data_IF_684732868850
#
_entry.id   IF_684732868850
#
_cell.length_a   1.000
_cell.length_b   1.000
_cell.length_c   1.000
_cell.angle_alpha   90.00
_cell.angle_beta   90.00
_cell.angle_gamma   90.00
#
_symmetry.space_group_name_H-M   'P 1'
#
loop_
_entity.id
_entity.type
_entity.pdbx_description
1 polymer ?
#
# COMPACT_ATOMS: atom_id res chain seq x y z
N UNK A 1 38.01 -7.09 26.31
CA UNK A 1 37.63 -8.17 25.61
C UNK A 1 36.32 -8.12 24.92
N UNK A 2 36.42 -6.92 24.13
CA UNK A 2 34.52 -7.22 23.49
C UNK A 2 34.35 -8.11 23.12
N UNK A 3 32.99 -8.40 23.52
CA UNK A 3 32.65 -9.17 22.76
C UNK A 3 32.12 -8.71 21.40
N UNK A 4 32.67 -9.01 19.97
CA UNK A 4 32.12 -8.43 19.03
C UNK A 4 31.26 -9.53 18.17
N UNK A 5 29.41 -9.64 18.63
CA UNK A 5 28.66 -10.02 17.95
C UNK A 5 28.69 -9.47 16.80
N UNK A 6 29.71 -10.36 15.72
CA UNK A 6 29.42 -10.10 14.13
C UNK A 6 28.28 -10.05 13.98
N UNK A 7 27.09 -9.22 13.71
CA UNK A 7 26.29 -8.95 13.71
C UNK A 7 25.74 -9.37 12.56
N UNK A 8 25.12 -11.05 12.04
CA UNK A 8 24.78 -11.82 10.68
C UNK A 8 23.97 -10.79 10.08
N UNK A 9 24.39 -10.02 8.83
CA UNK A 9 23.55 -9.99 7.72
C UNK A 9 21.71 -10.87 7.97
N UNK A 10 21.10 -9.80 7.65
CA UNK A 10 19.57 -10.83 6.92
C UNK A 10 19.85 -11.37 5.90
N UNK A 11 20.11 -12.30 5.40
CA UNK A 11 19.93 -12.90 3.65
C UNK A 11 18.67 -13.00 3.64
N UNK A 12 17.83 -13.08 4.03
CA UNK A 12 16.30 -12.87 4.00
C UNK A 12 15.70 -11.66 3.44
N UNK A 13 16.23 -10.62 4.03
CA UNK A 13 15.93 -9.47 3.46
C UNK A 13 15.79 -8.92 1.93
N UNK A 14 16.94 -9.69 1.86
CA UNK A 14 17.20 -9.58 -0.02
C UNK A 14 16.20 -10.24 -0.73
N UNK A 15 15.69 -11.22 -0.34
CA UNK A 15 15.02 -12.20 -0.53
C UNK A 15 13.02 -11.39 -0.46
N UNK A 16 12.85 -11.03 0.64
CA UNK A 16 11.79 -10.51 1.13
C UNK A 16 11.69 -8.99 -0.01
N UNK A 17 12.94 -8.10 0.02
CA UNK A 17 12.53 -6.97 -0.61
C UNK A 17 12.48 -7.70 -2.65
N UNK A 18 13.08 -8.26 -3.14
CA UNK A 18 12.87 -9.00 -4.76
C UNK A 18 10.97 -9.32 -4.26
N UNK A 19 10.71 -10.21 -3.48
CA UNK A 19 9.34 -10.51 -3.11
C UNK A 19 8.70 -9.81 -2.93
N UNK A 20 8.96 -8.56 -2.21
CA UNK A 20 7.95 -7.39 -2.17
C UNK A 20 7.68 -6.64 -3.62
N UNK A 21 9.07 -6.11 -4.44
CA UNK A 21 9.02 -5.48 -5.48
C UNK A 21 8.33 -6.52 -6.89
N UNK A 22 8.90 -7.48 -6.55
CA UNK A 22 8.09 -8.47 -7.93
C UNK A 22 6.66 -8.59 -7.56
N UNK A 23 5.94 -8.94 -6.30
CA UNK A 23 4.56 -8.54 -6.15
C UNK A 23 4.06 -7.31 -6.86
N UNK A 24 4.48 -6.21 -6.30
CA UNK A 24 4.29 -4.90 -6.22
C UNK A 24 3.99 -4.71 -7.82
N UNK A 25 5.05 -4.72 -8.45
CA UNK A 25 5.51 -5.07 -10.23
C UNK A 25 4.00 -5.45 -10.66
N UNK A 26 3.69 -6.95 -10.50
CA UNK A 26 2.54 -7.92 -11.35
C UNK A 26 1.41 -7.42 -10.40
N UNK A 27 1.19 -6.45 -9.34
CA UNK A 27 0.17 -6.19 -8.95
C UNK A 27 -0.40 -4.56 -10.02
N UNK A 28 0.53 -4.00 -9.96
CA UNK A 28 0.69 -2.77 -11.11
C UNK A 28 0.31 -3.45 -13.08
N UNK A 29 1.18 -4.18 -13.31
CA UNK A 29 0.54 -4.52 -14.61
C UNK A 29 -0.95 -5.57 -14.43
N UNK A 30 -1.39 -6.11 -13.34
CA UNK A 30 -2.45 -6.36 -13.59
C UNK A 30 -3.51 -5.43 -13.70
N UNK A 31 -3.33 -4.47 -12.68
CA UNK A 31 -4.55 -3.28 -12.85
C UNK A 31 -4.39 -2.83 -13.75
N UNK A 32 -3.13 -2.58 -14.40
CA UNK A 32 -3.17 -1.14 -15.70
C UNK A 32 -3.63 -2.01 -16.89
N UNK A 33 -4.02 -3.87 -16.56
CA UNK A 33 -4.22 -4.38 -18.06
C UNK A 33 -5.83 -4.01 -17.69
N UNK A 34 -6.21 -4.29 -16.09
CA UNK A 34 -7.43 -3.94 -16.52
C UNK A 34 -8.21 -3.03 -16.81
N UNK A 35 -7.85 -1.81 -16.32
CA UNK A 35 -7.86 -0.11 -16.87
C UNK A 35 -7.78 -0.32 -18.67
N UNK A 36 -7.34 -0.44 -19.37
CA UNK A 36 -6.94 -0.51 -20.65
C UNK A 36 -8.16 -1.62 -21.43
N UNK A 37 -8.39 -2.80 -20.49
CA UNK A 37 -9.34 -3.72 -21.19
C UNK A 37 -10.73 -3.11 -20.93
N UNK A 38 -11.24 -2.32 -19.75
CA UNK A 38 -12.40 -1.63 -19.35
C UNK A 38 -12.12 -0.76 -20.52
N UNK A 39 -11.67 0.10 -20.80
CA UNK A 39 -11.04 1.14 -22.04
C UNK A 39 -11.87 0.72 -23.35
N UNK A 40 -11.03 -0.39 -23.87
CA UNK A 40 -11.47 -0.78 -24.97
C UNK A 40 -13.37 -1.19 -24.95
N UNK A 41 -13.74 -1.83 -23.85
CA UNK A 41 -15.07 -2.22 -23.41
C UNK A 41 -16.03 -0.57 -23.49
N UNK A 42 -15.04 0.14 -23.38
CA UNK A 42 -16.62 1.62 -23.01
C UNK A 42 -16.34 1.96 -24.45
N UNK A 43 -15.22 2.20 -25.19
CA UNK A 43 -15.18 2.83 -26.54
C UNK A 43 -16.09 1.64 -28.04
N UNK A 44 -16.27 0.06 -26.86
CA UNK A 44 -17.06 0.07 -28.24
C UNK A 44 -18.69 0.18 -27.86
N UNK A 45 -19.03 0.11 -26.25
CA UNK A 45 -20.57 0.14 -25.68
C UNK A 45 -20.56 1.81 -26.03
N UNK A 46 -19.84 2.58 -26.48
CA UNK A 46 -20.45 4.26 -26.94
C UNK A 46 -20.58 4.65 -28.30
N UNK A 47 -20.75 3.13 -29.42
CA UNK A 47 -20.50 3.40 -30.92
C UNK A 47 -22.48 2.97 -30.78
N UNK A 48 -23.74 3.57 -30.92
CA UNK A 48 -24.50 3.82 -31.14
C UNK A 48 -25.51 2.24 -30.95
N UNK A 49 -25.35 1.62 -30.13
CA UNK A 49 -26.30 0.40 -29.77
C UNK A 49 -27.47 0.81 -28.38
N UNK A 50 -28.43 1.19 -28.31
CA UNK A 50 -29.58 1.06 -27.36
C UNK A 50 -29.61 0.43 -26.18
N UNK A 51 -29.01 -1.23 -26.87
CA UNK A 51 -28.88 -2.53 -26.01
C UNK A 51 -27.83 -2.08 -25.59
N UNK A 52 -26.96 -1.48 -25.19
CA UNK A 52 -25.62 -1.54 -24.48
C UNK A 52 -25.19 -0.27 -23.88
N UNK A 53 -26.58 0.32 -23.58
CA UNK A 53 -26.61 1.86 -22.37
C UNK A 53 -26.62 1.43 -21.34
N UNK A 54 -27.20 0.47 -20.56
CA UNK A 54 -26.44 -0.31 -19.32
C UNK A 54 -25.31 -0.71 -18.73
N UNK A 55 -24.63 -1.01 -20.09
CA UNK A 55 -23.17 -1.62 -20.01
C UNK A 55 -21.88 -0.21 -19.58
N UNK A 56 -22.38 0.50 -19.95
CA UNK A 56 -21.79 2.00 -20.52
C UNK A 56 -21.11 2.36 -18.84
N UNK A 57 -22.53 2.03 -17.72
CA UNK A 57 -22.28 2.96 -16.17
C UNK A 57 -21.77 1.81 -15.80
N UNK A 58 -21.78 0.00 -16.03
CA UNK A 58 -20.94 -0.86 -15.42
C UNK A 58 -19.29 -0.78 -15.56
N UNK A 59 -19.30 -0.33 -16.57
CA UNK A 59 -17.90 0.07 -17.21
C UNK A 59 -17.19 1.71 -16.70
N UNK A 60 -18.37 2.17 -16.28
CA UNK A 60 -17.70 3.85 -15.79
C UNK A 60 -17.13 3.04 -13.85
N UNK A 61 -18.53 2.88 -13.45
CA UNK A 61 -17.99 1.66 -12.04
C UNK A 61 -16.63 1.54 -11.95
N UNK A 62 -16.84 0.57 -12.75
CA UNK A 62 -15.57 -0.65 -12.96
C UNK A 62 -14.46 -0.11 -12.81
N UNK A 63 -14.15 0.68 -14.09
CA UNK A 63 -13.02 1.32 -13.96
C UNK A 63 -12.97 2.52 -12.50
N UNK A 64 -13.62 2.98 -12.55
CA UNK A 64 -13.34 3.71 -10.87
C UNK A 64 -12.85 2.79 -9.53
N UNK A 65 -13.93 1.97 -9.65
CA UNK A 65 -12.92 1.18 -9.00
C UNK A 65 -11.66 0.02 -8.95
N UNK A 66 -11.23 0.03 -10.35
CA UNK A 66 -9.97 -0.18 -10.08
C UNK A 66 -8.97 0.60 -10.07
N UNK A 67 -9.02 2.00 -10.38
CA UNK A 67 -8.52 3.34 -9.86
C UNK A 67 -7.82 2.95 -8.36
N UNK A 68 -9.18 2.91 -7.82
CA UNK A 68 -9.39 3.04 -6.38
C UNK A 68 -8.54 1.81 -6.09
N UNK A 69 -8.40 0.28 -6.53
CA UNK A 69 -7.54 -0.64 -6.00
C UNK A 69 -6.56 -0.68 -6.69
N UNK A 70 -5.37 -0.02 -7.37
CA UNK A 70 -4.42 0.92 -7.81
C UNK A 70 -3.80 1.29 -6.87
N UNK A 71 -4.49 2.55 -6.54
CA UNK A 71 -4.38 3.33 -5.35
C UNK A 71 -3.74 2.67 -4.10
N UNK A 72 -4.44 1.56 -4.04
CA UNK A 72 -4.21 0.56 -2.79
C UNK A 72 -3.11 -0.38 -2.88
N UNK A 73 -3.10 -1.02 -3.98
CA UNK A 73 -2.27 -1.76 -4.64
C UNK A 73 -0.39 -0.81 -4.14
N UNK A 74 -0.96 0.38 -4.04
CA UNK A 74 0.66 1.00 -4.44
C UNK A 74 0.81 1.52 -2.95
N UNK A 75 -0.16 2.00 -2.25
CA UNK A 75 0.00 2.16 -0.83
C UNK A 75 0.26 0.62 0.08
N UNK A 76 -0.22 -0.65 -0.16
CA UNK A 76 0.59 -1.30 0.33
C UNK A 76 1.74 -1.81 -0.08
N UNK A 77 2.35 -1.59 -1.24
CA UNK A 77 3.84 -1.45 -1.34
C UNK A 77 4.76 -0.90 -0.94
N UNK A 78 3.89 0.34 -0.57
CA UNK A 78 4.95 1.39 0.26
C UNK A 78 5.34 1.37 1.65
N UNK A 79 3.74 0.54 2.16
CA UNK A 79 4.25 -0.06 3.83
C UNK A 79 4.53 -1.56 3.33
N UNK A 80 5.48 -2.05 2.71
CA UNK A 80 6.13 -3.45 3.06
C UNK A 80 7.37 -2.43 2.76
N UNK A 81 7.77 -1.78 1.93
CA UNK A 81 8.68 -0.59 1.32
C UNK A 81 9.22 -0.16 2.47
N UNK A 82 8.92 0.45 3.11
CA UNK A 82 8.94 1.10 4.56
C UNK A 82 9.44 0.05 5.77
N UNK A 83 8.76 -1.23 5.86
CA UNK A 83 9.08 -1.63 7.01
C UNK A 83 9.87 -2.50 6.38
N UNK A 84 10.57 -2.82 5.34
CA UNK A 84 11.86 -3.39 4.84
C UNK A 84 12.88 -2.65 4.75
N UNK A 85 12.66 -1.37 4.47
CA UNK A 85 13.63 -0.48 4.73
C UNK A 85 13.76 0.32 6.54
N UNK A 86 12.93 -0.28 7.63
CA UNK A 86 13.35 0.27 8.52
C UNK A 86 14.10 -1.37 9.23
N UNK A 87 14.57 -2.60 8.37
CA UNK A 87 15.44 -3.57 9.25
C UNK A 87 16.66 -3.47 9.35
N UNK A 88 17.07 -3.21 10.17
CA UNK A 88 18.38 -3.13 10.52
C UNK A 88 19.57 -4.29 9.68
N UNK A 89 20.75 -3.97 9.78
CA UNK A 89 22.09 -5.34 9.02
C UNK A 89 21.33 -6.27 10.05
N UNK A 90 21.05 -6.17 11.34
CA UNK A 90 21.16 -7.66 12.36
C UNK A 90 19.53 -8.11 12.19
N UNK A 91 18.51 -7.77 11.65
CA UNK A 91 17.30 -8.43 10.51
C UNK A 91 16.65 -7.75 11.65
N UNK A 92 16.61 -6.83 12.20
CA UNK A 92 15.58 -5.94 13.45
C UNK A 92 14.79 -5.06 13.14
N UNK A 93 13.66 -5.00 13.09
CA UNK A 93 12.97 -4.14 12.88
C UNK A 93 13.16 -2.55 13.53
N UNK A 94 13.65 -1.98 13.11
CA UNK A 94 13.83 -0.66 13.78
C UNK A 94 12.66 0.06 13.92
N UNK A 95 12.09 -0.06 14.94
CA UNK A 95 10.58 0.95 15.27
C UNK A 95 10.18 0.90 16.36
N UNK A 96 9.58 2.00 17.01
CA UNK A 96 9.33 1.97 18.48
C UNK A 96 8.03 2.43 18.47
N UNK A 97 6.87 2.23 19.79
CA UNK A 97 5.93 2.24 19.84
C UNK A 97 5.32 3.70 20.85
N UNK A 98 5.25 4.78 20.38
CA UNK A 98 4.84 5.56 21.07
C UNK A 98 3.68 5.79 21.82
N UNK A 99 2.87 4.89 21.45
CA UNK A 99 1.40 4.57 22.47
C UNK A 99 0.79 3.30 21.83
N UNK A 100 -0.49 3.10 22.40
CA UNK A 100 -1.21 1.94 22.10
C UNK A 100 -1.30 1.34 20.65
N UNK A 101 -1.32 2.40 19.44
CA UNK A 101 -1.70 2.79 18.31
C UNK A 101 -0.61 3.33 17.50
N UNK A 102 -0.11 3.53 17.91
CA UNK A 102 1.51 4.23 17.45
C UNK A 102 2.49 4.14 17.48
N UNK A 103 2.82 3.59 15.80
CA UNK A 103 4.24 3.05 15.43
C UNK A 103 5.25 4.07 15.07
N UNK A 104 6.48 4.83 15.79
CA UNK A 104 7.09 4.73 14.73
C UNK A 104 8.45 4.03 14.08
N UNK A 105 8.55 4.92 12.68
CA UNK A 105 9.29 3.93 12.31
C UNK A 105 10.68 4.56 11.12
N UNK A 106 11.61 3.90 11.82
CA UNK A 106 12.66 5.11 11.19
C UNK A 106 13.02 4.81 9.71
N UNK A 107 13.55 5.98 9.19
CA UNK A 107 13.17 5.82 7.27
C UNK A 107 14.34 6.58 7.23
N UNK A 108 14.68 7.16 5.91
CA UNK A 108 15.32 8.64 5.39
C UNK A 108 14.34 9.37 5.02
N UNK A 109 14.53 10.08 4.73
CA UNK A 109 13.59 11.89 4.41
C UNK A 109 12.81 11.59 3.40
N UNK A 110 13.83 11.11 2.16
CA UNK A 110 12.38 10.72 0.65
C UNK A 110 12.24 9.44 0.87
N UNK A 111 12.53 8.67 1.60
CA UNK A 111 11.37 7.12 2.07
C UNK A 111 9.91 7.75 2.60
N UNK A 112 10.09 8.29 3.54
CA UNK A 112 9.42 8.68 4.48
C UNK A 112 8.14 9.54 3.50
N UNK A 113 8.96 10.33 3.08
CA UNK A 113 7.81 11.69 1.68
C UNK A 113 7.05 10.34 1.19
N UNK A 114 7.71 9.75 0.74
CA UNK A 114 7.39 8.48 -0.25
C UNK A 114 6.17 8.01 0.22
N UNK A 115 6.45 7.17 1.35
CA UNK A 115 5.34 6.35 2.09
C UNK A 115 4.54 7.03 2.40
N UNK A 116 4.45 8.52 2.77
CA UNK A 116 3.11 8.91 3.49
C UNK A 116 2.45 9.61 2.47
N UNK A 117 2.59 9.90 1.04
CA UNK A 117 2.15 9.97 -0.11
C UNK A 117 1.32 9.18 -0.44
N UNK A 118 1.86 7.87 -0.12
CA UNK A 118 1.32 6.23 -0.75
C UNK A 118 0.18 5.81 0.49
N UNK A 119 0.73 6.30 1.95
CA UNK A 119 0.17 5.72 3.02
C UNK A 119 -1.36 7.08 2.92
N UNK A 120 -1.41 7.56 2.48
CA UNK A 120 -3.03 8.82 2.51
C UNK A 120 -3.84 8.07 1.83
N UNK A 121 -3.77 7.21 0.66
CA UNK A 121 -4.71 6.17 -0.24
C UNK A 121 -5.27 5.20 0.69
N UNK A 122 -4.36 4.39 1.56
CA UNK A 122 -4.93 3.52 2.69
C UNK A 122 -5.71 4.51 3.78
N UNK A 123 -5.06 5.26 4.26
CA UNK A 123 -6.05 6.11 5.50
C UNK A 123 -7.07 6.25 4.80
N UNK A 124 -7.58 7.12 4.06
CA UNK A 124 -9.17 7.87 3.93
C UNK A 124 -10.26 6.69 3.82
N UNK A 125 -9.61 4.99 3.32
CA UNK A 125 -10.39 3.82 3.53
C UNK A 125 -10.35 2.63 5.27
N UNK A 126 -8.94 2.82 5.55
CA UNK A 126 -9.02 2.03 6.76
C UNK A 126 -8.88 2.88 8.11
N UNK A 127 -8.89 4.45 7.98
CA UNK A 127 -8.22 5.40 9.55
C UNK A 127 -7.16 5.55 9.31
N UNK A 128 -6.32 4.58 9.04
CA UNK A 128 -4.67 4.54 9.35
C UNK A 128 -4.20 6.57 8.80
N UNK A 129 -3.78 6.99 10.17
CA UNK A 129 -2.90 8.34 9.96
C UNK A 129 -1.63 7.90 9.33
N UNK A 130 -0.66 8.51 8.55
CA UNK A 130 0.47 8.71 8.63
C UNK A 130 0.82 10.04 8.24
N UNK A 131 2.25 10.53 9.01
CA UNK A 131 3.07 11.34 9.18
C UNK A 131 4.97 11.89 9.20
N UNK A 132 5.01 12.38 8.37
CA UNK A 132 6.83 12.35 8.44
C UNK A 132 6.97 13.11 9.93
N UNK A 133 7.91 12.79 10.52
CA UNK A 133 8.58 13.26 11.58
C UNK A 133 10.15 13.20 11.52
N UNK A 134 10.45 13.92 11.10
CA UNK A 134 12.00 13.62 10.50
C UNK A 134 12.32 12.91 9.36
N UNK A 135 13.45 12.13 10.15
CA UNK A 135 13.74 10.32 9.51
C UNK A 135 12.90 9.52 10.12
N UNK A 136 11.43 9.91 10.16
CA UNK A 136 10.56 8.82 10.88
C UNK A 136 9.29 8.98 10.07
N UNK A 137 8.48 8.03 10.01
CA UNK A 137 7.14 7.87 9.59
C UNK A 137 6.39 7.24 10.85
N UNK A 138 5.45 8.40 11.18
CA UNK A 138 4.66 7.60 12.28
C UNK A 138 3.09 7.28 11.87
N UNK A 139 3.29 6.02 12.10
CA UNK A 139 1.61 5.34 11.77
C UNK A 139 0.90 4.99 12.79
N UNK A 140 -0.16 5.93 13.06
CA UNK A 140 -1.15 6.07 13.67
C UNK A 140 -2.57 4.91 13.36
N UNK A 141 -2.73 3.81 14.03
CA UNK A 141 -3.89 2.72 13.87
C UNK A 141 -5.43 3.67 14.34
N UNK A 142 -6.38 3.03 13.88
CA UNK A 142 -7.91 3.92 13.91
C UNK A 142 -8.11 3.06 15.38
N UNK A 143 -8.24 3.75 16.30
CA UNK A 143 -9.47 2.68 17.36
C UNK A 143 -10.04 1.86 16.76
N UNK A 144 -10.14 0.38 16.91
CA UNK A 144 -11.40 0.05 16.26
C UNK A 144 -12.78 0.29 17.28
N UNK A 145 -13.85 0.73 16.56
CA UNK A 145 -15.20 1.05 17.14
C UNK A 145 -16.18 -0.02 16.26
N UNK A 146 -16.80 -1.01 16.73
CA UNK A 146 -17.90 -2.44 15.88
C UNK A 146 -18.54 -2.00 15.30
N UNK A 147 -18.08 -1.87 13.89
CA UNK A 147 -19.33 -1.89 12.73
C UNK A 147 -19.25 -3.79 12.75
N UNK A 148 -19.10 -4.20 13.26
CA UNK A 148 -19.78 -5.99 13.24
C UNK A 148 -20.75 -5.88 14.50
N UNK A 149 -21.97 -5.21 14.00
CA UNK A 149 -23.59 -5.32 15.13
C UNK A 149 -23.99 -4.79 14.14
N UNK A 150 -24.97 -4.98 12.79
CA UNK A 150 -26.26 -5.80 12.82
C UNK A 150 -26.64 -6.39 11.32
N UNK A 151 -26.73 -7.58 10.84
CA UNK A 151 -27.38 -8.27 10.21
C UNK A 151 -28.95 -7.27 9.99
N UNK A 152 -29.35 -7.48 8.98
CA UNK A 152 -30.58 -7.73 8.20
C UNK A 152 -30.70 -7.39 6.38
#
# INVERSE_FOLDING_TARGET
>A
MIDQAVGAAAPWLAVLREVARSSAHEMRNALNGLVVNLEVVRSRTGRDSPELTGIAQFVEDAVAQSEESAKLAEASAALMDLVLGAVGSDGRLHCELEGPRTLRILSTDAEADRAVRALRALGARTGLGAECAGQAVILRFPLQNPATNTSE
#
